data_IF_024967700141
#
_entry.id   IF_024967700141
#
_cell.length_a   1.000
_cell.length_b   1.000
_cell.length_c   1.000
_cell.angle_alpha   90.00
_cell.angle_beta   90.00
_cell.angle_gamma   90.00
#
_symmetry.space_group_name_H-M   'P 1'
#
loop_
_entity.id
_entity.type
_entity.pdbx_description
1 polymer ?
#
# COMPACT_ATOMS: atom_id res chain seq x y z
N UNK A 1 -27.90 -8.65 -40.67
CA UNK A 1 -27.22 -7.49 -40.35
C UNK A 1 -27.47 -7.29 -38.77
N UNK A 2 -26.87 -7.63 -38.02
CA UNK A 2 -27.39 -7.32 -36.34
C UNK A 2 -26.68 -6.39 -35.76
N UNK A 3 -27.00 -5.45 -35.87
CA UNK A 3 -26.54 -4.30 -34.87
C UNK A 3 -25.75 -4.35 -33.72
N UNK A 4 -25.21 -4.24 -33.01
CA UNK A 4 -24.91 -4.34 -31.43
C UNK A 4 -24.44 -3.30 -31.10
N UNK A 5 -25.14 -2.85 -29.72
CA UNK A 5 -25.02 -1.31 -29.52
C UNK A 5 -23.51 -1.17 -28.65
N UNK A 6 -22.95 -0.33 -29.10
CA UNK A 6 -21.34 0.53 -28.61
C UNK A 6 -22.39 1.32 -27.61
N UNK A 7 -22.38 0.81 -26.64
CA UNK A 7 -21.83 2.04 -25.30
C UNK A 7 -22.15 1.27 -23.83
N UNK A 8 -21.37 0.57 -23.11
CA UNK A 8 -21.21 0.30 -21.96
C UNK A 8 -20.05 1.31 -21.52
N UNK A 9 -20.56 2.62 -21.28
CA UNK A 9 -19.89 3.17 -20.37
C UNK A 9 -19.76 2.51 -18.73
N UNK A 10 -18.70 2.21 -19.09
CA UNK A 10 -18.30 1.78 -17.55
C UNK A 10 -18.44 3.02 -16.58
N UNK A 11 -19.93 3.16 -15.94
CA UNK A 11 -20.39 3.83 -14.78
C UNK A 11 -19.41 3.96 -13.29
N UNK A 12 -18.48 4.74 -13.14
CA UNK A 12 -17.54 4.73 -12.06
C UNK A 12 -18.19 4.72 -11.00
N UNK A 13 -17.96 3.17 -10.38
CA UNK A 13 -18.53 2.75 -9.24
C UNK A 13 -18.04 3.60 -7.44
N UNK A 14 -18.47 4.71 -7.95
CA UNK A 14 -17.84 5.60 -6.63
C UNK A 14 -19.06 5.34 -5.47
N UNK A 15 -19.97 4.77 -5.97
CA UNK A 15 -21.32 3.93 -4.82
C UNK A 15 -20.56 2.72 -3.99
N UNK A 16 -20.46 1.74 -4.52
CA UNK A 16 -19.59 0.77 -3.88
C UNK A 16 -18.70 0.93 -3.22
N UNK A 17 -17.21 2.10 -3.43
CA UNK A 17 -16.42 2.59 -2.68
C UNK A 17 -16.89 3.41 -1.58
N UNK A 18 -17.82 3.81 -1.60
CA UNK A 18 -18.16 4.55 -0.19
C UNK A 18 -19.02 3.73 0.64
N UNK A 19 -19.48 2.64 0.10
CA UNK A 19 -20.54 1.74 1.11
C UNK A 19 -19.05 0.95 1.54
N UNK A 20 -17.90 0.55 0.62
CA UNK A 20 -16.85 -0.42 1.69
C UNK A 20 -16.22 0.64 2.95
N UNK A 21 -16.00 1.53 2.09
CA UNK A 21 -15.26 2.50 3.26
C UNK A 21 -16.39 2.88 4.65
N UNK A 22 -17.39 3.21 4.48
CA UNK A 22 -18.74 3.18 5.42
C UNK A 22 -18.47 1.62 6.21
N UNK A 23 -18.60 0.34 5.58
CA UNK A 23 -18.68 -0.70 6.12
C UNK A 23 -17.18 -1.19 7.08
N UNK A 24 -16.40 -0.86 6.52
CA UNK A 24 -14.52 -0.80 7.06
C UNK A 24 -14.63 0.28 8.71
N UNK A 25 -15.42 1.47 8.24
CA UNK A 25 -15.31 2.18 9.46
C UNK A 25 -16.64 1.70 10.75
N UNK A 26 -17.45 1.02 10.54
CA UNK A 26 -18.68 0.41 11.20
C UNK A 26 -17.82 -0.30 11.88
N UNK A 27 -17.08 -1.49 11.43
CA UNK A 27 -16.37 -2.65 11.63
C UNK A 27 -15.37 -1.74 12.72
N UNK A 28 -14.32 -1.10 12.66
CA UNK A 28 -13.50 -0.38 13.33
C UNK A 28 -14.28 0.17 14.91
N UNK A 29 -15.45 0.96 14.30
CA UNK A 29 -15.86 1.68 15.63
C UNK A 29 -16.53 0.50 16.43
N UNK A 30 -17.13 -0.61 16.10
CA UNK A 30 -17.84 -1.99 16.89
C UNK A 30 -16.59 -2.76 17.43
N UNK A 31 -15.76 -2.60 17.08
CA UNK A 31 -14.34 -3.44 17.96
C UNK A 31 -13.70 -2.79 18.34
N UNK A 32 -13.89 -1.23 18.56
CA UNK A 32 -13.48 -0.42 19.48
C UNK A 32 -13.69 -0.44 20.60
N UNK A 33 -15.46 0.00 20.55
CA UNK A 33 -16.37 -0.65 21.51
C UNK A 33 -16.42 -1.97 22.63
N UNK A 34 -15.97 -2.55 21.38
CA UNK A 34 -16.23 -4.05 22.37
C UNK A 34 -15.38 -4.47 23.31
N UNK A 35 -14.10 -3.78 22.85
CA UNK A 35 -12.44 -3.85 23.23
C UNK A 35 -12.30 -2.39 24.25
N UNK A 36 -13.56 -1.88 24.85
CA UNK A 36 -13.78 -0.74 25.79
C UNK A 36 -12.44 0.49 25.54
N UNK A 37 -12.55 1.15 24.13
CA UNK A 37 -11.85 2.41 23.65
C UNK A 37 -12.72 2.98 22.72
N UNK A 38 -13.91 2.87 23.46
CA UNK A 38 -15.70 3.79 23.11
C UNK A 38 -15.12 5.11 23.07
N UNK A 39 -13.97 5.79 24.07
CA UNK A 39 -13.29 7.24 24.12
C UNK A 39 -11.97 7.16 23.11
N UNK A 40 -12.27 6.47 22.49
CA UNK A 40 -11.40 6.67 21.27
C UNK A 40 -12.24 7.15 20.01
N UNK A 41 -11.12 7.75 18.98
CA UNK A 41 -11.73 8.08 17.23
C UNK A 41 -11.28 7.16 16.75
N UNK A 42 -12.19 7.21 15.89
CA UNK A 42 -11.84 6.15 14.47
C UNK A 42 -11.54 7.37 13.17
N UNK A 43 -10.63 7.02 12.58
CA UNK A 43 -10.87 8.17 11.34
C UNK A 43 -9.76 7.75 9.94
N UNK A 44 -9.70 8.48 8.87
CA UNK A 44 -8.99 8.28 7.91
C UNK A 44 -7.83 8.90 7.65
N UNK A 45 -6.56 8.95 6.93
CA UNK A 45 -5.71 9.64 6.42
C UNK A 45 -5.11 9.45 5.17
N UNK A 46 -4.58 10.38 4.69
CA UNK A 46 -4.23 10.06 3.44
C UNK A 46 -2.37 9.93 3.62
N UNK A 47 -1.84 8.94 4.05
CA UNK A 47 -0.30 9.00 4.11
C UNK A 47 -0.29 7.72 3.19
N UNK A 48 0.83 8.06 2.54
CA UNK A 48 1.54 6.66 1.31
C UNK A 48 2.30 5.83 1.29
N UNK A 49 2.77 5.81 2.71
CA UNK A 49 3.84 5.04 3.24
C UNK A 49 3.74 4.25 4.54
N UNK A 50 2.57 4.53 4.97
CA UNK A 50 2.09 3.66 6.31
C UNK A 50 0.66 3.10 6.17
N UNK A 51 0.32 1.95 6.60
CA UNK A 51 -1.15 1.28 6.32
C UNK A 51 -2.28 2.16 7.59
N UNK A 52 -1.62 2.74 8.92
CA UNK A 52 -2.01 2.71 10.00
C UNK A 52 -1.88 4.00 10.76
N UNK A 53 -2.34 4.39 11.69
CA UNK A 53 -1.42 4.64 12.89
C UNK A 53 -2.88 5.41 14.17
N UNK A 54 -1.94 4.38 15.14
CA UNK A 54 -2.41 4.86 16.77
C UNK A 54 -1.82 5.89 17.16
N UNK A 55 -2.33 6.79 17.67
CA UNK A 55 -1.90 8.23 18.20
C UNK A 55 -2.57 7.99 19.78
N UNK A 56 -1.63 7.75 20.31
CA UNK A 56 -2.01 7.44 21.93
C UNK A 56 -2.11 8.55 22.86
N UNK A 57 -1.43 9.70 23.05
CA UNK A 57 -2.30 10.96 23.31
C UNK A 57 -3.64 11.24 22.92
N UNK A 58 -3.49 11.32 21.50
CA UNK A 58 -5.26 11.87 21.02
C UNK A 58 -5.90 10.95 20.90
N UNK A 59 -5.71 9.81 21.45
CA UNK A 59 -6.62 8.21 21.43
C UNK A 59 -7.57 8.80 20.17
N UNK A 60 -6.62 8.29 19.14
CA UNK A 60 -6.99 8.15 17.49
C UNK A 60 -6.38 7.10 16.88
N UNK A 61 -7.39 6.61 16.15
CA UNK A 61 -6.79 5.45 15.43
C UNK A 61 -7.07 5.96 13.65
N UNK A 62 -6.10 5.96 13.19
CA UNK A 62 -6.36 6.22 11.63
C UNK A 62 -6.08 5.21 10.35
N UNK A 63 -6.81 5.19 9.83
CA UNK A 63 -6.27 4.22 8.19
C UNK A 63 -5.77 4.84 7.13
N UNK A 64 -4.81 4.72 6.73
CA UNK A 64 -4.53 5.00 5.27
C UNK A 64 -5.87 4.79 3.73
N UNK A 65 -6.19 6.34 3.55
CA UNK A 65 -7.61 5.67 2.40
C UNK A 65 -6.74 5.11 1.54
N UNK A 66 -5.50 5.59 0.83
CA UNK A 66 -4.76 4.86 0.20
C UNK A 66 -4.54 3.23 -0.17
N UNK A 67 -4.49 2.94 1.01
CA UNK A 67 -4.02 1.51 1.77
C UNK A 67 -5.24 0.67 1.75
N UNK A 68 -6.38 1.42 2.07
CA UNK A 68 -7.91 0.36 1.95
C UNK A 68 -7.95 0.64 0.36
N UNK A 69 -7.82 1.47 -0.47
CA UNK A 69 -8.11 1.49 -2.18
C UNK A 69 -7.36 0.41 -2.51
N UNK A 70 -6.31 0.26 -2.05
CA UNK A 70 -5.32 -0.80 -2.88
C UNK A 70 -5.80 -2.22 -2.60
N UNK A 71 -6.60 -2.40 -1.22
CA UNK A 71 -6.64 -3.39 -0.40
C UNK A 71 -8.08 -4.03 -0.70
N UNK A 72 -9.65 -3.21 -1.59
CA UNK A 72 -10.53 -3.79 -1.18
C UNK A 72 -11.02 -5.13 -1.50
N UNK A 73 -10.37 -5.87 -2.25
CA UNK A 73 -10.33 -7.25 -2.88
C UNK A 73 -9.60 -8.66 -1.85
N UNK A 74 -9.07 -7.47 -0.98
CA UNK A 74 -8.68 -8.37 0.33
C UNK A 74 -8.64 -7.71 1.85
N UNK A 75 -9.89 -7.64 2.41
CA UNK A 75 -10.58 -6.92 3.01
C UNK A 75 -9.95 -7.53 4.57
N UNK A 76 -9.33 -8.82 4.70
CA UNK A 76 -8.60 -9.46 5.83
C UNK A 76 -7.28 -8.86 5.93
N UNK A 77 -6.76 -8.30 5.37
CA UNK A 77 -5.56 -7.21 5.24
C UNK A 77 -5.44 -6.32 5.99
N UNK A 78 -7.27 -5.39 5.74
CA UNK A 78 -7.67 -4.04 6.14
C UNK A 78 -7.84 -4.26 7.95
N UNK A 79 -8.68 -5.67 8.01
CA UNK A 79 -9.41 -5.95 9.45
C UNK A 79 -8.20 -6.05 10.08
N UNK A 80 -7.07 -7.27 9.52
CA UNK A 80 -5.50 -6.79 10.43
C UNK A 80 -4.88 -5.61 10.80
N UNK A 81 -4.78 -5.11 9.80
CA UNK A 81 -4.20 -3.45 10.14
C UNK A 81 -5.02 -2.60 11.07
N UNK A 82 -6.55 -2.98 10.96
CA UNK A 82 -7.12 -2.04 12.13
C UNK A 82 -6.94 -2.67 13.48
N UNK A 83 -6.94 -4.02 13.63
CA UNK A 83 -6.71 -5.00 15.04
C UNK A 83 -5.01 -4.36 15.72
N UNK A 84 -4.14 -4.51 14.13
CA UNK A 84 -2.60 -4.25 14.71
C UNK A 84 -2.94 -2.51 15.72
N UNK A 85 -3.79 -1.77 15.21
CA UNK A 85 -3.56 -0.01 15.71
C UNK A 85 -4.35 -0.11 16.75
N UNK A 86 -5.59 -0.92 16.93
CA UNK A 86 -6.21 -1.19 18.07
C UNK A 86 -5.53 -2.10 19.41
N UNK A 87 -4.77 -2.89 19.03
CA UNK A 87 -3.76 -3.53 20.11
C UNK A 87 -2.67 -2.58 20.39
N UNK A 88 -2.31 -1.49 19.83
CA UNK A 88 -1.24 0.05 20.60
C UNK A 88 -2.33 0.38 21.37
N UNK A 89 -3.42 0.64 21.02
CA UNK A 89 -3.90 1.31 21.82
C UNK A 89 -4.52 0.83 23.23
N UNK A 90 -4.89 -0.86 23.12
CA UNK A 90 -5.04 -1.70 24.27
C UNK A 90 -3.84 -1.59 24.91
N UNK A 91 -2.65 -1.93 24.45
CA UNK A 91 -1.18 -1.98 24.96
C UNK A 91 -0.80 -0.46 25.93
N UNK A 92 -1.32 0.53 25.54
CA UNK A 92 -0.93 1.51 25.79
C UNK A 92 -1.80 2.23 27.19
N UNK A 93 -3.08 1.48 26.88
CA UNK A 93 -4.29 1.84 27.69
C UNK A 93 -3.59 0.88 29.35
N UNK A 94 -3.63 -0.29 28.98
CA UNK A 94 -3.51 -1.54 29.49
C UNK A 94 -2.47 -1.81 30.50
N UNK A 95 -0.99 -1.03 29.79
CA UNK A 95 0.47 -1.11 30.16
C UNK A 95 1.16 -0.63 30.18
N UNK A 96 0.52 1.06 29.37
CA UNK A 96 1.58 1.83 29.01
C UNK A 96 2.66 1.71 27.90
N UNK A 97 2.72 0.13 27.40
CA UNK A 97 3.43 0.10 26.19
C UNK A 97 3.40 0.59 24.81
N UNK A 98 3.95 1.11 24.35
CA UNK A 98 4.65 2.33 23.16
C UNK A 98 4.57 1.47 21.83
N UNK A 99 5.33 0.07 21.78
CA UNK A 99 5.71 -0.28 21.16
C UNK A 99 5.45 -1.95 21.10
N UNK A 100 5.57 -2.48 19.74
CA UNK A 100 5.72 -4.30 19.62
C UNK A 100 6.54 -4.66 20.61
N UNK A 101 6.30 -4.81 21.94
CA UNK A 101 6.81 -5.35 22.83
C UNK A 101 5.87 -6.88 22.91
N UNK A 102 6.02 -7.59 24.00
CA UNK A 102 5.52 -8.28 24.39
C UNK A 102 4.18 -8.12 24.88
N UNK A 103 3.49 -7.35 25.60
CA UNK A 103 2.30 -7.05 25.93
C UNK A 103 1.41 -6.98 24.48
N UNK A 104 1.87 -5.69 24.06
CA UNK A 104 0.94 -5.57 22.59
C UNK A 104 1.10 -6.68 21.35
N UNK A 105 2.46 -8.00 21.63
CA UNK A 105 2.37 -9.35 20.85
C UNK A 105 1.48 -10.23 21.81
N UNK A 106 1.06 -10.50 22.69
CA UNK A 106 0.24 -10.85 23.59
C UNK A 106 -1.47 -10.35 23.39
N UNK A 107 -1.74 -9.08 23.37
CA UNK A 107 -2.57 -8.32 22.86
C UNK A 107 -3.10 -8.36 21.31
N UNK A 108 -3.06 -8.63 20.77
CA UNK A 108 -2.48 -9.21 18.92
C UNK A 108 -3.13 -10.46 19.42
N UNK A 109 -2.47 -11.41 19.49
CA UNK A 109 -3.06 -12.37 19.66
C UNK A 109 -4.77 -12.92 20.30
N UNK A 110 -4.81 -12.41 21.36
CA UNK A 110 -6.24 -11.87 21.97
C UNK A 110 -6.95 -11.96 21.19
N UNK A 111 -6.70 -10.64 20.23
CA UNK A 111 -8.01 -9.76 19.46
C UNK A 111 -7.94 -10.31 18.11
N UNK A 112 -6.75 -11.92 17.51
CA UNK A 112 -6.98 -12.07 16.33
C UNK A 112 -6.09 -11.16 15.23
N UNK A 113 -5.66 -10.44 15.88
CA UNK A 113 -4.31 -9.77 15.20
C UNK A 113 -3.05 -10.90 15.20
N UNK A 114 -2.78 -10.13 13.77
CA UNK A 114 -1.48 -10.72 13.57
C UNK A 114 0.05 -10.30 14.46
N UNK A 115 0.84 -11.19 15.61
CA UNK A 115 1.75 -10.36 15.80
C UNK A 115 3.21 -9.65 15.39
N UNK A 116 3.34 -9.06 14.53
CA UNK A 116 3.94 -8.54 13.56
C UNK A 116 4.27 -7.13 13.39
N UNK A 117 5.33 -6.73 13.53
CA UNK A 117 5.62 -5.07 13.80
C UNK A 117 5.55 -4.31 12.33
N UNK A 118 5.71 -5.41 11.39
CA UNK A 118 5.84 -4.72 10.08
C UNK A 118 5.06 -5.74 8.96
N UNK A 119 4.52 -4.81 8.29
CA UNK A 119 3.17 -4.76 7.42
C UNK A 119 4.60 -5.89 6.32
N UNK A 120 3.96 -7.35 5.91
CA UNK A 120 4.18 -7.31 4.90
C UNK A 120 4.79 -6.95 3.79
N UNK A 121 6.08 -7.03 2.80
CA UNK A 121 5.57 -6.35 1.78
C UNK A 121 5.16 -6.55 0.61
N UNK A 122 4.28 -7.14 0.53
CA UNK A 122 3.12 -7.43 -0.59
C UNK A 122 2.41 -6.51 0.18
N UNK A 123 1.61 -6.39 0.84
CA UNK A 123 0.25 -5.70 1.87
C UNK A 123 0.48 -4.24 1.41
N UNK A 124 1.45 -3.58 1.25
CA UNK A 124 1.91 -2.29 0.65
C UNK A 124 1.89 -2.20 -0.71
N UNK A 125 0.52 -2.11 -1.12
CA UNK A 125 0.74 -2.29 -2.99
C UNK A 125 0.35 -0.30 -3.20
N UNK A 126 0.58 0.38 -1.84
CA UNK A 126 0.52 1.48 -2.20
C UNK A 126 1.88 2.87 -3.12
N UNK A 127 2.29 2.02 -4.03
CA UNK A 127 3.02 2.81 -4.70
C UNK A 127 2.52 3.65 -6.10
N UNK A 128 2.31 4.75 -5.71
CA UNK A 128 2.18 5.73 -6.65
C UNK A 128 3.16 6.62 -7.20
N UNK A 129 4.12 5.34 -7.88
CA UNK A 129 5.30 5.75 -8.47
C UNK A 129 5.36 7.49 -9.46
N UNK A 130 5.62 8.55 -9.24
CA UNK A 130 5.72 9.87 -9.86
C UNK A 130 5.58 9.51 -11.22
N UNK A 131 7.05 8.93 -11.43
CA UNK A 131 7.83 8.89 -12.95
C UNK A 131 7.84 7.39 -13.46
N UNK A 132 7.84 7.27 -14.24
CA UNK A 132 7.60 5.60 -15.36
C UNK A 132 8.93 6.37 -16.62
N UNK A 133 10.09 5.20 -16.40
CA UNK A 133 10.98 4.44 -17.47
C UNK A 133 10.26 4.13 -18.19
N UNK A 134 10.41 4.49 -19.83
CA UNK A 134 9.76 3.60 -20.66
C UNK A 134 10.93 3.70 -21.72
N UNK A 135 11.00 2.02 -22.69
CA UNK A 135 11.52 2.52 -23.39
C UNK A 135 10.91 2.87 -24.89
N UNK A 136 11.97 3.75 -25.20
CA UNK A 136 11.06 4.23 -26.66
C UNK A 136 10.37 3.79 -27.89
N UNK A 137 11.45 2.64 -27.93
CA UNK A 137 10.79 1.59 -29.30
C UNK A 137 9.82 0.65 -28.84
N UNK A 138 9.36 0.15 -27.60
CA UNK A 138 8.85 -0.92 -27.25
C UNK A 138 7.35 -0.05 -26.47
N UNK A 139 7.82 0.78 -25.72
CA UNK A 139 6.76 1.38 -24.59
C UNK A 139 6.55 0.78 -23.28
N UNK A 140 7.68 -0.15 -23.37
CA UNK A 140 7.80 -1.34 -21.63
C UNK A 140 8.46 -0.53 -20.68
N UNK A 141 7.45 -0.47 -19.77
CA UNK A 141 8.37 -0.17 -18.31
C UNK A 141 9.15 -0.45 -17.57
N UNK A 142 10.41 0.29 -18.33
CA UNK A 142 11.50 -0.52 -17.12
C UNK A 142 12.37 0.07 -15.98
N UNK A 143 11.52 1.11 -15.37
CA UNK A 143 11.81 1.45 -13.98
C UNK A 143 10.34 2.86 -13.48
N UNK A 144 10.71 2.75 -12.43
CA UNK A 144 9.44 3.32 -11.72
C UNK A 144 10.31 4.13 -10.33
N UNK A 145 10.08 5.49 -10.52
CA UNK A 145 10.31 6.22 -9.21
C UNK A 145 9.37 7.15 -8.69
N UNK A 146 9.57 7.75 -7.46
CA UNK A 146 8.58 8.71 -6.85
C UNK A 146 9.81 10.14 -6.78
N UNK A 147 10.99 10.06 -7.28
CA UNK A 147 11.41 11.29 -7.75
C UNK A 147 11.68 11.30 -8.97
N UNK A 148 11.78 12.68 -9.65
CA UNK A 148 12.46 12.31 -11.07
C UNK A 148 14.26 12.27 -11.19
N UNK A 149 14.24 11.25 -11.57
CA UNK A 149 15.55 10.77 -12.19
C UNK A 149 16.29 11.68 -12.82
N UNK A 150 17.67 11.18 -12.28
CA UNK A 150 18.43 12.36 -13.35
C UNK A 150 18.22 12.44 -14.72
N UNK A 151 18.54 13.66 -15.61
CA UNK A 151 18.36 13.45 -17.21
C UNK A 151 19.56 12.18 -17.41
N UNK A 152 20.52 11.78 -17.20
CA UNK A 152 21.30 10.71 -17.42
C UNK A 152 20.76 9.57 -16.93
N UNK A 153 20.17 9.29 -18.09
CA UNK A 153 19.81 7.54 -17.16
C UNK A 153 20.85 6.80 -17.33
N UNK A 154 21.35 5.75 -16.55
CA UNK A 154 22.64 4.81 -16.58
C UNK A 154 22.55 3.66 -17.96
N UNK A 155 23.71 3.53 -18.51
CA UNK A 155 23.19 2.77 -19.62
C UNK A 155 22.75 1.41 -19.53
N UNK A 156 22.26 0.38 -20.06
CA UNK A 156 21.93 -0.59 -19.82
C UNK A 156 22.48 -1.78 -18.78
N UNK A 157 24.16 -1.50 -19.13
CA UNK A 157 25.01 -2.02 -18.29
C UNK A 157 25.67 -1.30 -16.64
N UNK A 158 24.91 -0.59 -16.39
CA UNK A 158 25.16 -0.40 -15.05
C UNK A 158 23.79 -0.58 -14.10
N UNK A 159 22.77 -0.90 -14.68
CA UNK A 159 21.52 -1.29 -13.79
C UNK A 159 21.62 -3.12 -13.70
N UNK A 160 22.60 -3.66 -14.22
CA UNK A 160 22.38 -5.10 -13.85
C UNK A 160 23.08 -5.16 -12.16
N UNK A 161 23.61 -4.33 -11.72
CA UNK A 161 24.55 -4.17 -10.30
C UNK A 161 23.00 -4.11 -9.01
N UNK A 162 21.87 -3.75 -9.42
CA UNK A 162 20.53 -3.35 -8.85
C UNK A 162 19.58 -4.70 -9.02
N UNK A 163 19.64 -5.68 -9.44
CA UNK A 163 19.23 -6.76 -9.43
C UNK A 163 19.82 -8.33 -8.56
N UNK A 164 19.16 -8.70 -7.42
CA UNK A 164 19.83 -10.13 -6.93
C UNK A 164 20.52 -10.75 -7.31
N UNK A 165 21.28 -10.94 -7.47
CA UNK A 165 22.53 -12.26 -8.31
C UNK A 165 22.47 -13.64 -8.23
N UNK A 166 21.49 -13.76 -9.69
CA UNK A 166 21.05 -15.16 -10.32
C UNK A 166 22.03 -15.01 -11.57
N UNK A 167 23.12 -16.14 -11.17
CA UNK A 167 24.08 -16.53 -12.07
C UNK A 167 24.64 -16.18 -13.53
N UNK A 168 25.52 -15.45 -13.57
CA UNK A 168 25.50 -15.03 -15.13
C UNK A 168 26.30 -16.45 -15.93
N UNK A 169 25.38 -16.75 -16.97
CA UNK A 169 26.49 -16.73 -17.97
C UNK A 169 26.78 -16.09 -19.38
N UNK A 170 27.96 -15.86 -20.05
CA UNK A 170 28.33 -15.51 -21.17
C UNK A 170 27.72 -15.35 -22.19
N UNK A 171 26.75 -14.66 -22.70
CA UNK A 171 26.42 -14.16 -24.12
C UNK A 171 27.02 -13.22 -24.83
N UNK A 172 27.13 -13.77 -26.16
CA UNK A 172 27.91 -12.29 -26.75
C UNK A 172 27.62 -11.24 -27.08
N UNK A 173 27.89 -10.60 -27.07
CA UNK A 173 28.06 -9.07 -27.13
C UNK A 173 27.25 -8.77 -28.40
N UNK A 174 25.92 -8.31 -28.39
CA UNK A 174 24.71 -7.67 -29.48
C UNK A 174 25.36 -6.15 -30.11
N UNK A 175 25.72 -5.75 -31.11
CA UNK A 175 25.58 -4.23 -31.64
C UNK A 175 25.52 -3.44 -31.19
N UNK A 176 25.76 -2.32 -30.94
CA UNK A 176 25.28 -0.89 -30.26
C UNK A 176 24.24 -0.19 -31.32
N UNK A 177 23.03 -0.71 -30.83
CA UNK A 177 22.17 -0.03 -30.71
C UNK A 177 21.68 1.06 -29.94
N UNK A 178 21.48 2.36 -29.87
CA UNK A 178 21.49 3.29 -29.07
C UNK A 178 19.88 2.88 -29.10
N UNK A 179 19.69 2.41 -27.12
CA UNK A 179 18.28 2.56 -27.13
C UNK A 179 17.77 3.52 -26.22
N UNK A 180 17.13 4.47 -26.71
CA UNK A 180 16.41 5.96 -26.41
C UNK A 180 15.35 5.38 -25.28
N UNK A 181 15.41 6.41 -24.26
CA UNK A 181 14.30 6.46 -23.76
C UNK A 181 13.81 7.27 -23.26
N UNK A 182 12.17 7.80 -22.84
CA UNK A 182 11.39 8.81 -22.33
C UNK A 182 11.08 8.62 -20.87
N UNK A 183 10.78 9.58 -20.44
CA UNK A 183 10.26 10.10 -19.09
C UNK A 183 8.48 10.17 -19.38
N UNK A 184 7.65 9.46 -18.68
CA UNK A 184 6.24 10.09 -18.32
C UNK A 184 6.00 10.21 -17.21
N UNK A 185 5.08 11.19 -16.97
CA UNK A 185 4.38 11.04 -15.56
C UNK A 185 3.95 10.32 -15.46
N UNK A 186 3.24 9.15 -13.96
CA UNK A 186 2.73 8.44 -14.38
C UNK A 186 0.92 8.64 -13.63
N UNK A 187 0.24 8.78 -14.55
CA UNK A 187 -1.49 9.44 -14.02
C UNK A 187 -1.82 8.41 -13.19
N UNK A 188 -2.00 9.24 -11.85
CA UNK A 188 -2.88 8.53 -10.86
C UNK A 188 -3.80 7.64 -11.64
N UNK A 189 -4.00 5.90 -11.17
CA UNK A 189 -5.16 5.52 -11.85
C UNK A 189 -6.22 5.62 -10.03
#
# INVERSE_FOLDING_TARGET
MLCFPRNMTMGNDQSGERDSFRNIETYARLKMDELGLADWQFGWDRAKRRLGVCRLLEKSITISIHFVRANLETPHEIRDTILHEIAHALAWTRHGERTHGPRWKQICREIGAVPCASAKPDAIRVTTYKYLLRLKTTGEIVGKYHRRPPATVPTPSCLIGILPPTRCFPLAAPSRTRRSFCWTNATPL
#
